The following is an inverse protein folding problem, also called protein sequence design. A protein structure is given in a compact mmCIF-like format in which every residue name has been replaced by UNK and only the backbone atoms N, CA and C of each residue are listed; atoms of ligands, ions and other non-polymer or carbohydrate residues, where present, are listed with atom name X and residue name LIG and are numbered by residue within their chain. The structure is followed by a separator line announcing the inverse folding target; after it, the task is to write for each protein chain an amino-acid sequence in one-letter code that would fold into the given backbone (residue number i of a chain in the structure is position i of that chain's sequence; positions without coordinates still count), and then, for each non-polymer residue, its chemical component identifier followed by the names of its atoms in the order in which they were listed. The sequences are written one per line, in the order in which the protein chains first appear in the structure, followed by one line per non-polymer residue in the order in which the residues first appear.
data_IF_986106709298
#
_entry.id   IF_986106709298
#
_cell.length_a   1.000
_cell.length_b   1.000
_cell.length_c   1.000
_cell.angle_alpha   90.00
_cell.angle_beta   90.00
_cell.angle_gamma   90.00
#
_symmetry.space_group_name_H-M   'P 1'
#
loop_
_entity.id
_entity.type
_entity.pdbx_description
1 polymer ?
#
# COMPACT_ATOMS: atom_id res chain seq x y z
N UNK A 1 5.75 2.56 -8.27
CA UNK A 1 7.25 1.66 -8.87
C UNK A 1 7.54 0.80 -8.27
N UNK A 2 6.96 0.41 -6.98
CA UNK A 2 7.56 -1.03 -6.15
C UNK A 2 6.82 -2.21 -6.34
N UNK A 3 5.44 -1.90 -7.09
CA UNK A 3 4.67 -3.43 -7.22
C UNK A 3 3.81 -3.93 -6.06
N UNK A 4 3.51 -3.09 -5.21
CA UNK A 4 2.49 -3.43 -4.35
C UNK A 4 1.66 -2.76 -4.05
N UNK A 5 0.39 -2.67 -2.44
CA UNK A 5 -0.57 -2.31 -2.69
C UNK A 5 -0.66 -1.33 -1.45
N UNK A 6 -1.93 -0.11 -0.98
CA UNK A 6 -1.12 0.54 0.05
C UNK A 6 -2.62 0.56 0.13
N UNK A 7 -2.81 0.55 1.95
CA UNK A 7 -3.29 0.91 2.99
C UNK A 7 -3.40 2.61 3.24
N UNK A 8 -4.67 2.86 3.37
CA UNK A 8 -5.16 4.71 3.79
C UNK A 8 -5.82 4.88 4.52
N UNK A 9 -5.50 4.65 5.75
CA UNK A 9 -6.36 4.96 6.75
C UNK A 9 -6.76 6.89 7.11
N UNK A 10 -7.69 6.95 7.03
CA UNK A 10 -8.65 8.29 7.17
C UNK A 10 -9.63 8.39 7.54
N UNK A 11 -9.63 9.46 7.42
CA UNK A 11 -11.55 9.94 7.54
C UNK A 11 -12.25 10.50 6.48
N UNK A 12 -13.62 10.31 6.13
CA UNK A 12 -14.08 10.46 4.92
C UNK A 12 -14.27 11.93 4.39
N UNK A 13 -14.00 12.24 3.31
CA UNK A 13 -13.93 13.66 2.62
C UNK A 13 -12.83 13.91 1.45
N UNK A 14 -10.84 13.07 2.49
CA UNK A 14 -9.97 13.79 1.97
C UNK A 14 -9.50 13.46 0.20
N UNK A 15 -10.74 13.73 -0.33
CA UNK A 15 -10.14 13.37 -2.21
C UNK A 15 -9.63 12.25 -2.11
N UNK A 16 -9.50 10.57 -1.27
CA UNK A 16 -8.97 9.60 -1.91
C UNK A 16 -9.38 8.83 -3.02
N UNK A 17 -11.18 9.13 -3.62
CA UNK A 17 -11.15 8.56 -4.97
C UNK A 17 -10.66 9.58 -5.73
N UNK A 18 -10.38 10.76 -5.33
CA UNK A 18 -9.84 11.09 -6.35
C UNK A 18 -8.50 11.41 -6.75
N UNK A 19 -7.54 10.94 -6.06
CA UNK A 19 -6.13 10.16 -5.65
C UNK A 19 -6.06 9.28 -6.79
N UNK A 20 -6.70 8.06 -6.02
CA UNK A 20 -6.85 6.53 -6.95
C UNK A 20 -7.33 6.96 -8.64
N UNK A 21 -8.01 7.93 -8.79
CA UNK A 21 -8.75 7.96 -9.78
C UNK A 21 -7.51 8.75 -10.91
N UNK A 22 -7.02 9.53 -10.49
CA UNK A 22 -5.82 10.57 -10.74
C UNK A 22 -4.82 10.07 -11.47
N UNK A 23 -4.37 8.82 -10.39
CA UNK A 23 -3.59 7.92 -10.71
C UNK A 23 -3.11 7.14 -11.76
N UNK A 24 -4.69 6.40 -12.21
CA UNK A 24 -5.25 5.79 -13.35
C UNK A 24 -5.05 6.35 -14.13
N UNK A 25 -5.62 7.58 -14.79
CA UNK A 25 -5.52 8.26 -15.88
C UNK A 25 -4.51 8.60 -15.59
N UNK A 26 -3.57 9.49 -15.21
CA UNK A 26 -2.29 9.97 -15.70
C UNK A 26 -0.58 8.58 -15.90
N UNK A 27 -1.11 7.37 -15.33
CA UNK A 27 -0.43 6.48 -16.13
C UNK A 27 -1.37 5.41 -17.17
N UNK A 28 -2.48 5.88 -17.46
CA UNK A 28 -3.02 5.37 -18.36
C UNK A 28 -3.64 3.59 -18.03
N UNK A 29 -3.96 3.45 -16.89
CA UNK A 29 -4.61 2.44 -16.19
C UNK A 29 -5.97 2.71 -16.61
N UNK A 30 -6.86 1.59 -15.84
CA UNK A 30 -8.09 1.24 -16.00
C UNK A 30 -8.35 1.38 -14.15
N UNK A 31 -9.40 2.25 -14.38
CA UNK A 31 -10.08 2.27 -13.20
C UNK A 31 -11.10 1.79 -12.13
N UNK A 32 -11.38 0.94 -11.51
CA UNK A 32 -12.59 0.35 -10.60
C UNK A 32 -12.68 0.17 -9.41
N UNK A 33 -13.95 1.05 -8.71
CA UNK A 33 -13.79 1.37 -7.34
C UNK A 33 -14.81 0.39 -6.76
N UNK A 34 -15.13 -0.34 -5.43
CA UNK A 34 -14.93 -1.40 -4.63
C UNK A 34 -15.50 -0.53 -3.44
N UNK A 35 -17.23 -0.81 -3.15
CA UNK A 35 -17.86 -0.12 -1.95
C UNK A 35 -17.24 -1.34 -0.51
N UNK A 36 -16.98 -1.22 0.21
CA UNK A 36 -16.83 -2.46 0.74
C UNK A 36 -18.13 -1.97 1.94
N UNK A 37 -18.99 -3.16 1.74
CA UNK A 37 -20.56 -2.87 2.99
C UNK A 37 -20.35 -4.53 3.38
N UNK A 38 -21.43 -4.20 4.57
CA UNK A 38 -21.46 -5.92 5.32
C UNK A 38 -22.39 -7.08 3.66
N UNK A 39 -23.32 -6.33 3.50
CA UNK A 39 -24.06 -7.54 2.45
C UNK A 39 -23.32 -7.70 1.20
N UNK A 40 -21.74 -7.33 0.77
CA UNK A 40 -21.05 -7.09 -0.13
C UNK A 40 -20.65 -8.93 -0.40
N UNK A 41 -20.73 -9.66 -1.46
CA UNK A 41 -20.49 -11.20 -1.57
C UNK A 41 -18.76 -11.25 -2.00
N UNK A 42 -18.24 -12.35 -2.05
CA UNK A 42 -17.13 -12.33 -2.67
C UNK A 42 -17.15 -12.58 -3.80
N UNK A 43 -17.86 -12.43 -4.68
CA UNK A 43 -18.16 -12.86 -5.87
C UNK A 43 -19.06 -11.51 -6.47
N UNK A 44 -19.03 -10.43 -5.93
CA UNK A 44 -19.37 -8.96 -6.03
C UNK A 44 -17.86 -8.29 -6.39
N UNK A 45 -16.76 -8.91 -6.00
CA UNK A 45 -15.08 -8.41 -5.87
C UNK A 45 -14.58 -8.84 -7.04
N UNK A 46 -14.78 -10.00 -7.25
CA UNK A 46 -13.88 -11.36 -7.84
C UNK A 46 -14.62 -11.50 -9.44
N UNK A 47 -16.26 -11.38 -9.20
CA UNK A 47 -16.87 -12.24 -10.41
C UNK A 47 -17.79 -12.94 -10.22
N UNK A 48 -18.56 -13.47 -11.58
CA UNK A 48 -19.57 -14.70 -11.49
C UNK A 48 -19.94 -15.01 -12.50
N UNK A 49 -20.31 -16.25 -12.84
CA UNK A 49 -20.50 -16.98 -13.49
C UNK A 49 -22.38 -16.73 -14.04
N UNK A 50 -22.44 -15.65 -15.25
CA UNK A 50 -24.01 -15.67 -15.72
C UNK A 50 -24.19 -16.74 -16.48
N UNK A 51 -25.69 -17.91 -16.88
CA UNK A 51 -26.06 -18.26 -17.64
C UNK A 51 -26.75 -17.27 -18.64
N UNK A 52 -26.47 -17.47 -19.89
CA UNK A 52 -26.61 -16.77 -20.86
C UNK A 52 -27.93 -17.61 -22.21
N UNK A 53 -28.76 -17.06 -21.34
CA UNK A 53 -29.94 -17.89 -21.99
C UNK A 53 -29.99 -17.89 -24.01
N UNK A 54 -28.95 -16.84 -24.40
CA UNK A 54 -29.13 -17.37 -25.95
C UNK A 54 -28.54 -17.88 -26.77
N UNK A 55 -26.99 -18.57 -26.22
CA UNK A 55 -26.26 -19.42 -26.82
C UNK A 55 -26.11 -20.72 -25.75
N UNK A 56 -26.85 -20.48 -24.57
CA UNK A 56 -26.90 -21.52 -23.54
C UNK A 56 -25.84 -21.92 -23.00
N UNK A 57 -25.04 -20.83 -22.90
CA UNK A 57 -23.25 -21.06 -22.52
C UNK A 57 -23.08 -19.91 -20.85
N UNK A 58 -22.31 -20.94 -19.89
CA UNK A 58 -22.14 -19.68 -19.17
C UNK A 58 -20.82 -18.81 -19.29
N UNK A 59 -21.24 -17.54 -19.31
CA UNK A 59 -20.58 -16.21 -19.45
C UNK A 59 -19.88 -15.43 -17.99
N UNK A 60 -18.62 -15.56 -17.91
CA UNK A 60 -18.03 -14.89 -16.86
C UNK A 60 -18.45 -13.31 -16.78
N UNK A 61 -19.07 -12.86 -15.73
CA UNK A 61 -18.53 -11.20 -15.83
C UNK A 61 -17.77 -11.35 -14.90
N UNK A 62 -16.77 -10.46 -14.92
CA UNK A 62 -15.41 -9.76 -14.81
C UNK A 62 -16.15 -9.10 -13.43
N UNK A 63 -15.51 -9.17 -12.19
CA UNK A 63 -15.47 -8.36 -11.11
C UNK A 63 -14.66 -7.36 -10.95
N UNK A 64 -15.16 -6.35 -10.36
CA UNK A 64 -14.16 -4.86 -10.48
C UNK A 64 -12.50 -4.69 -10.06
N UNK A 65 -12.59 -6.04 -8.97
CA UNK A 65 -11.26 -6.26 -8.82
C UNK A 65 -10.32 -6.46 -10.74
N UNK A 66 -10.85 -7.37 -11.33
CA UNK A 66 -10.52 -7.03 -12.58
C UNK A 66 -9.89 -5.53 -13.18
N UNK A 67 -9.02 -5.17 -12.93
CA UNK A 67 -8.65 -3.60 -13.17
C UNK A 67 -7.36 -3.68 -13.02
N UNK A 68 -7.00 -2.45 -13.41
CA UNK A 68 -4.87 -1.94 -12.89
C UNK A 68 -5.17 -1.30 -12.14
N UNK A 69 -6.11 -0.38 -11.56
CA UNK A 69 -6.14 -0.06 -10.59
C UNK A 69 -7.48 0.51 -9.73
N UNK A 70 -7.23 -0.47 -8.51
CA UNK A 70 -8.95 -0.38 -7.66
C UNK A 70 -8.36 0.05 -6.72
N UNK A 71 -9.73 1.18 -6.13
CA UNK A 71 -10.26 1.42 -4.96
C UNK A 71 -10.92 1.08 -3.93
N UNK A 72 -10.37 0.03 -3.30
CA UNK A 72 -11.36 -0.71 -2.02
C UNK A 72 -11.91 0.64 -1.15
N UNK A 73 -13.15 0.63 -1.07
CA UNK A 73 -12.99 1.45 0.30
C UNK A 73 -13.85 1.35 1.13
N UNK A 74 -13.48 1.32 2.51
CA UNK A 74 -14.22 0.59 3.97
C UNK A 74 -13.95 -0.47 4.01
N UNK A 75 -12.73 -0.99 3.94
CA UNK A 75 -12.40 -2.67 3.42
C UNK A 75 -12.63 -3.35 5.01
N UNK A 76 -12.84 -2.74 6.21
CA UNK A 76 -13.43 -3.06 7.54
C UNK A 76 -14.84 -3.46 7.39
N UNK A 77 -15.58 -2.86 6.17
CA UNK A 77 -17.04 -2.99 6.72
C UNK A 77 -17.74 -4.42 6.12
N UNK A 78 -16.86 -4.73 5.18
CA UNK A 78 -17.57 -5.98 4.49
C UNK A 78 -17.13 -7.39 5.48
N UNK A 79 -17.51 -8.68 5.48
CA UNK A 79 -17.40 -9.61 6.12
C UNK A 79 -15.57 -10.41 5.97
N UNK A 80 -15.10 -10.96 6.64
CA UNK A 80 -13.64 -11.72 6.33
C UNK A 80 -13.44 -12.39 5.08
N UNK A 81 -14.95 -13.29 4.70
CA UNK A 81 -14.81 -13.97 3.66
C UNK A 81 -14.82 -12.59 2.63
N UNK A 82 -15.38 -11.87 2.40
CA UNK A 82 -15.27 -11.09 1.58
C UNK A 82 -14.29 -10.35 1.20
N UNK A 83 -13.48 -9.89 2.42
CA UNK A 83 -12.03 -9.35 2.07
C UNK A 83 -11.18 -10.21 1.83
N UNK A 84 -11.19 -11.54 2.29
CA UNK A 84 -10.41 -13.10 1.60
C UNK A 84 -10.38 -12.83 0.49
N UNK A 85 -11.18 -12.52 -0.54
CA UNK A 85 -11.38 -12.65 -2.16
C UNK A 85 -10.34 -11.62 -2.43
N UNK A 86 -10.44 -10.34 -2.10
CA UNK A 86 -9.86 -9.41 -2.48
C UNK A 86 -8.23 -9.27 -2.17
N UNK A 87 -7.52 -9.79 -0.76
CA UNK A 87 -6.79 -10.26 -0.13
C UNK A 87 -5.70 -11.87 -1.45
N UNK A 88 -7.04 -12.14 -1.68
CA UNK A 88 -6.22 -13.60 -2.40
C UNK A 88 -5.85 -12.94 -4.18
N UNK A 89 -6.82 -11.95 -4.73
CA UNK A 89 -6.25 -11.90 -5.38
C UNK A 89 -5.31 -10.86 -5.79
N UNK A 90 -5.05 -9.89 -4.62
CA UNK A 90 -3.89 -9.30 -4.25
C UNK A 90 -2.24 -10.30 -4.23
N UNK A 91 -2.52 -11.31 -3.64
CA UNK A 91 -1.39 -11.90 -3.29
C UNK A 91 -0.91 -13.13 -4.66
N UNK A 92 -1.93 -13.32 -5.30
CA UNK A 92 -1.77 -14.14 -6.39
C UNK A 92 -1.90 -13.56 -7.80
N UNK A 93 -2.12 -12.14 -7.59
CA UNK A 93 -2.67 -11.87 -9.15
C UNK A 93 -3.37 -12.06 -10.21
N UNK A 94 -4.49 -13.33 -9.51
CA UNK A 94 -5.22 -13.81 -10.53
C UNK A 94 -6.17 -14.37 -9.90
N UNK A 95 -7.52 -14.08 -10.14
CA UNK A 95 -8.86 -14.57 -9.83
C UNK A 95 -9.14 -15.82 -10.42
N UNK A 96 -9.63 -16.88 -9.66
CA UNK A 96 -10.26 -18.31 -9.92
C UNK A 96 -11.75 -18.17 -9.77
N UNK A 97 -12.57 -18.93 -10.84
CA UNK A 97 -13.64 -19.15 -10.23
C UNK A 97 -14.15 -20.72 -11.29
N UNK A 98 -14.87 -20.98 -10.40
CA UNK A 98 -15.64 -22.61 -10.76
C UNK A 98 -14.58 -23.03 -11.62
N UNK A 99 -13.04 -23.08 -11.14
CA UNK A 99 -12.19 -23.90 -11.63
C UNK A 99 -10.93 -23.12 -12.58
N UNK A 100 -11.55 -22.09 -13.07
CA UNK A 100 -11.21 -21.35 -14.40
C UNK A 100 -10.41 -20.05 -14.00
N UNK A 101 -9.38 -19.94 -14.06
CA UNK A 101 -8.12 -19.12 -13.58
C UNK A 101 -7.57 -17.62 -14.66
N UNK A 102 -8.24 -16.89 -13.99
CA UNK A 102 -7.54 -15.81 -14.98
C UNK A 102 -6.87 -14.43 -14.33
N UNK A 103 -5.84 -14.31 -14.71
CA UNK A 103 -4.58 -13.21 -14.65
C UNK A 103 -5.16 -12.14 -14.63
N UNK A 104 -4.83 -11.53 -13.54
CA UNK A 104 -4.92 -9.71 -13.43
C UNK A 104 -4.54 -8.97 -14.28
N UNK A 105 -4.98 -7.43 -14.77
CA UNK A 105 -4.19 -7.06 -15.64
C UNK A 105 -2.77 -6.29 -15.22
N UNK A 106 -2.25 -5.95 -15.68
CA UNK A 106 -0.77 -5.81 -15.10
C UNK A 106 -0.85 -3.85 -16.02
N UNK A 107 -0.26 -3.47 -14.65
CA UNK A 107 0.49 -3.40 -13.62
C UNK A 107 -0.93 -3.21 -12.67
N UNK A 108 -0.96 -4.17 -11.70
CA UNK A 108 -2.12 -4.18 -10.67
C UNK A 108 -1.97 -3.75 -9.59
N UNK A 109 -2.96 -2.58 -8.86
CA UNK A 109 -2.73 -1.93 -7.62
C UNK A 109 -4.24 -1.93 -6.89
N UNK A 110 -3.76 -1.96 -6.18
CA UNK A 110 -5.18 -2.09 -4.86
C UNK A 110 -5.00 -0.60 -3.68
N UNK A 111 -5.38 0.32 -3.77
CA UNK A 111 -6.04 0.86 -2.98
C UNK A 111 -6.83 0.53 -2.04
N UNK A 112 -6.45 0.30 -0.58
CA UNK A 112 -7.37 0.47 0.25
C UNK A 112 -7.68 1.07 1.24
N UNK A 113 -8.69 1.64 1.73
CA UNK A 113 -9.03 2.46 2.84
C UNK A 113 -9.79 1.75 4.27
N UNK A 114 -9.40 2.52 5.10
CA UNK A 114 -10.43 2.27 6.52
C UNK A 114 -10.43 3.68 7.25
N UNK A 115 -11.78 3.20 7.53
CA UNK A 115 -12.17 3.91 8.74
C UNK A 115 -12.08 3.76 10.31
N UNK A 116 -10.95 4.17 10.91
CA UNK A 116 -10.90 4.06 12.28
C UNK A 116 -11.78 4.15 13.06
N UNK A 117 -12.86 4.94 12.99
CA UNK A 117 -13.78 5.25 14.50
C UNK A 117 -15.33 4.46 14.12
N UNK A 118 -15.28 3.74 13.31
CA UNK A 118 -16.38 3.25 12.77
C UNK A 118 -16.21 1.67 13.74
N UNK A 119 -17.02 1.50 15.14
CA UNK A 119 -16.64 0.75 15.52
C UNK A 119 -18.17 -0.75 15.81
N UNK A 120 -18.97 0.01 15.46
CA UNK A 120 -20.36 -0.78 15.27
C UNK A 120 -20.45 -1.55 13.76
N UNK A 121 -20.20 -2.69 13.68
CA UNK A 121 -20.59 -3.51 12.02
C UNK A 121 -19.30 -3.13 11.27
N UNK A 122 -18.17 -3.56 12.28
CA UNK A 122 -16.80 -4.28 11.18
C UNK A 122 -15.71 -4.78 12.19
N UNK A 123 -15.01 -5.51 10.75
CA UNK A 123 -14.48 -6.47 11.17
C UNK A 123 -12.88 -6.33 10.66
N UNK A 124 -12.25 -5.77 11.43
CA UNK A 124 -10.45 -5.55 11.31
C UNK A 124 -9.91 -6.42 10.48
N UNK A 125 -9.36 -6.04 9.80
CA UNK A 125 -8.10 -7.02 8.88
C UNK A 125 -7.18 -8.10 9.74
N UNK A 126 -7.07 -9.12 9.86
CA UNK A 126 -6.07 -9.43 11.15
C UNK A 126 -4.34 -9.11 10.37
N UNK A 127 -3.20 -9.07 11.41
CA UNK A 127 -2.23 -8.75 10.59
C UNK A 127 -1.33 -9.50 9.91
N UNK A 128 -1.44 -10.59 9.98
CA UNK A 128 -1.53 -11.47 8.35
C UNK A 128 -2.03 -11.19 7.36
N UNK A 129 -2.97 -10.47 7.55
CA UNK A 129 -3.55 -9.54 6.07
C UNK A 129 -3.15 -8.06 5.64
N UNK A 130 -2.85 -7.63 6.92
CA UNK A 130 -2.12 -6.27 6.62
C UNK A 130 -1.23 -6.04 5.95
N UNK A 131 -0.19 -7.39 6.84
CA UNK A 131 1.15 -7.69 6.16
C UNK A 131 1.36 -7.36 4.53
N UNK A 132 0.08 -7.84 3.82
CA UNK A 132 -0.01 -8.27 2.35
C UNK A 132 0.42 -6.81 1.88
N UNK A 133 0.08 -5.65 2.61
CA UNK A 133 -0.06 -4.20 2.26
C UNK A 133 1.28 -3.54 1.79
N UNK A 134 2.08 -2.66 1.09
CA UNK A 134 3.22 -2.55 0.96
C UNK A 134 3.16 -1.41 1.63
N UNK A 135 2.39 -0.93 2.33
CA UNK A 135 2.67 0.74 2.37
C UNK A 135 1.41 0.96 3.37
N UNK A 136 1.38 2.03 4.54
CA UNK A 136 0.57 2.18 4.76
C UNK A 136 0.43 4.11 5.24
N UNK A 137 -0.49 4.84 4.90
CA UNK A 137 -0.79 6.00 4.82
C UNK A 137 -1.61 6.87 5.65
N UNK A 138 -1.48 7.85 5.96
CA UNK A 138 -2.48 8.77 7.01
C UNK A 138 -2.37 9.98 5.83
N UNK A 139 -3.76 10.81 4.95
CA UNK A 139 -3.50 11.84 4.67
C UNK A 139 -3.65 13.16 5.33
N UNK A 140 -4.52 12.69 6.56
CA UNK A 140 -4.99 14.10 6.92
C UNK A 140 -5.89 14.69 6.28
N UNK A 141 -6.46 16.13 7.42
CA UNK A 141 -7.23 17.32 6.40
C UNK A 141 -5.82 17.96 5.82
N UNK A 142 -6.04 18.35 4.95
CA UNK A 142 -5.43 19.77 4.28
C UNK A 142 -5.17 20.69 5.49
N UNK A 143 -4.19 21.10 5.02
CA UNK A 143 -3.67 22.83 5.81
C UNK A 143 -4.55 23.68 5.40
N UNK A 144 -4.71 24.80 6.19
CA UNK A 144 -5.76 26.01 5.55
C UNK A 144 -4.92 26.31 4.34
N UNK A 145 -3.97 26.62 3.81
CA UNK A 145 -3.18 26.78 2.46
C UNK A 145 -3.66 26.31 1.50
N UNK A 146 -3.39 24.63 1.45
CA UNK A 146 -4.26 23.65 0.85
C UNK A 146 -5.49 23.07 0.39
N UNK A 147 -6.24 23.75 1.25
CA UNK A 147 -7.72 23.83 0.98
C UNK A 147 -8.06 24.61 0.45
N UNK A 148 -7.50 26.00 0.88
CA UNK A 148 -7.65 27.05 0.23
C UNK A 148 -7.20 26.64 -1.62
N UNK A 149 -6.29 26.62 -2.00
CA UNK A 149 -5.82 25.95 -3.07
C UNK A 149 -6.48 25.11 -3.67
N UNK A 150 -6.85 24.07 -2.86
CA UNK A 150 -8.47 23.04 -3.48
C UNK A 150 -9.85 23.66 -3.64
N UNK A 151 -9.77 24.93 -3.01
CA UNK A 151 -11.06 25.72 -3.50
C UNK A 151 -11.30 26.36 -4.60
N UNK A 152 -9.70 27.37 -4.86
CA UNK A 152 -9.65 28.06 -5.75
C UNK A 152 -9.61 27.32 -7.50
N UNK A 153 -8.58 25.74 -7.01
CA UNK A 153 -8.67 25.16 -8.56
C UNK A 153 -10.12 24.20 -8.62
N UNK A 154 -10.99 24.24 -7.91
CA UNK A 154 -12.27 22.92 -8.16
C UNK A 154 -13.29 24.60 -8.31
N UNK A 155 -13.16 26.00 -8.71
CA UNK A 155 -13.67 26.90 -8.94
C UNK A 155 -14.71 27.30 -10.28
N UNK A 156 -14.08 26.56 -10.96
CA UNK A 156 -14.73 26.27 -12.60
C UNK A 156 -14.98 24.86 -13.52
N UNK A 157 -13.46 24.15 -13.38
CA UNK A 157 -13.79 22.74 -14.01
C UNK A 157 -12.94 22.10 -13.08
N UNK A 158 -13.67 21.06 -12.45
CA UNK A 158 -12.65 19.71 -11.79
C UNK A 158 -11.75 19.53 -12.17
N UNK A 159 -10.54 19.59 -11.71
CA UNK A 159 -9.02 19.53 -11.76
C UNK A 159 -8.99 18.05 -12.87
N UNK A 160 -9.72 16.80 -12.47
CA UNK A 160 -9.51 15.43 -12.63
C UNK A 160 -10.23 15.86 -14.39
N UNK A 161 -10.92 16.65 -14.99
CA UNK A 161 -11.23 16.87 -16.17
C UNK A 161 -10.08 16.91 -17.31
N UNK A 162 -9.20 17.49 -16.59
CA UNK A 162 -7.99 18.09 -17.30
C UNK A 162 -6.87 17.22 -17.37
N UNK A 163 -6.92 16.01 -16.97
CA UNK A 163 -5.67 14.82 -16.70
C UNK A 163 -5.40 14.18 -18.19
N UNK A 164 -4.29 14.17 -17.98
CA UNK A 164 -4.25 13.20 -19.47
C UNK A 164 -3.02 12.16 -19.36
N UNK A 165 -3.20 11.10 -19.94
CA UNK A 165 -2.22 9.96 -19.43
C UNK A 165 -0.36 10.73 -20.03
N UNK A 166 0.39 10.67 -18.83
CA UNK A 166 1.44 11.18 -18.90
C UNK A 166 2.52 9.91 -19.23
N UNK A 167 2.73 8.40 -19.17
CA UNK A 167 2.75 7.34 -19.50
C UNK A 167 1.90 6.24 -19.59
N UNK A 168 2.43 5.26 -20.70
CA UNK A 168 1.42 3.83 -20.51
C UNK A 168 1.74 2.98 -19.22
N UNK A 169 0.62 2.02 -19.57
CA UNK A 169 0.61 1.08 -18.01
C UNK A 169 1.84 -0.27 -18.30
N UNK A 170 2.03 -0.40 -19.61
CA UNK A 170 3.45 -1.08 -20.27
C UNK A 170 4.65 -0.10 -19.60
N UNK A 171 4.67 0.80 -19.64
CA UNK A 171 5.98 1.80 -19.26
C UNK A 171 5.98 1.93 -17.75
N UNK A 172 5.01 1.56 -17.03
CA UNK A 172 4.94 1.46 -15.75
C UNK A 172 5.36 -0.24 -14.95
N UNK A 173 4.94 -0.95 -15.83
CA UNK A 173 5.34 -2.26 -15.79
C UNK A 173 7.06 -2.36 -15.67
N UNK A 174 7.39 -1.30 -17.13
CA UNK A 174 9.00 -1.69 -17.03
C UNK A 174 9.52 -0.67 -16.37
N UNK A 175 9.45 0.30 -15.83
CA UNK A 175 9.38 1.26 -14.20
C UNK A 175 9.74 -0.31 -13.12
N UNK A 176 8.88 -0.52 -12.96
CA UNK A 176 8.71 -1.67 -11.97
C UNK A 176 9.57 -2.60 -11.85
N UNK A 177 10.08 -2.83 -12.94
CA UNK A 177 11.59 -3.79 -13.53
C UNK A 177 12.61 -3.42 -13.21
N UNK A 178 13.05 -1.41 -13.84
CA UNK A 178 13.70 -1.17 -13.30
C UNK A 178 14.12 -0.98 -11.86
N UNK A 179 13.13 -0.65 -11.56
CA UNK A 179 13.21 -0.40 -9.73
C UNK A 179 14.32 -1.69 -9.25
N UNK A 180 13.96 -2.86 -9.78
CA UNK A 180 14.74 -4.32 -8.85
C UNK A 180 16.15 -4.60 -9.83
N UNK A 181 16.71 -3.72 -10.63
CA UNK A 181 17.99 -3.19 -10.70
C UNK A 181 18.89 -1.85 -10.02
N UNK A 182 18.36 -1.53 -9.52
CA UNK A 182 19.11 0.13 -9.04
C UNK A 182 19.57 -0.55 -7.59
N UNK A 183 20.71 -0.20 -7.62
CA UNK A 183 21.59 -0.95 -6.56
C UNK A 183 21.67 -0.67 -5.35
N UNK A 184 21.87 -1.66 -4.20
CA UNK A 184 21.77 -1.74 -3.03
C UNK A 184 22.78 -2.28 -2.48
N UNK A 185 23.69 -1.67 -1.79
CA UNK A 185 24.79 -2.15 -1.14
C UNK A 185 25.14 -3.39 -0.34
N UNK A 186 25.72 -4.32 0.32
CA UNK A 186 25.33 -4.85 1.25
C UNK A 186 25.56 -4.49 3.07
N UNK A 187 25.75 -3.24 3.30
CA UNK A 187 25.34 -2.41 4.07
C UNK A 187 24.27 -1.84 4.90
N UNK A 188 23.47 -1.80 3.32
CA UNK A 188 22.27 -1.34 3.22
C UNK A 188 21.42 -2.07 3.71
N UNK A 189 21.49 -3.64 3.05
CA UNK A 189 20.48 -5.18 3.18
C UNK A 189 20.52 -5.38 4.76
N UNK A 190 21.88 -5.00 5.32
CA UNK A 190 22.47 -5.08 6.68
C UNK A 190 21.51 -4.24 7.33
N UNK A 191 21.83 -2.70 7.18
CA UNK A 191 21.08 -2.10 7.80
C UNK A 191 19.38 -2.45 8.30
N UNK A 192 18.53 -2.69 7.15
CA UNK A 192 17.53 -3.22 7.11
C UNK A 192 17.43 -4.21 7.29
N UNK A 193 17.84 -4.92 7.97
CA UNK A 193 17.72 -6.06 8.36
C UNK A 193 17.98 -6.08 9.75
N UNK A 194 18.93 -5.08 10.30
CA UNK A 194 18.61 -4.46 11.88
C UNK A 194 17.84 -3.93 12.17
N UNK A 195 17.24 -3.05 11.46
CA UNK A 195 15.93 -2.58 11.91
C UNK A 195 14.89 -3.51 11.51
N UNK A 196 14.85 -4.21 11.00
CA UNK A 196 13.49 -5.00 11.50
C UNK A 196 13.80 -6.10 12.73
N UNK A 197 14.85 -6.49 12.48
CA UNK A 197 15.36 -7.57 13.84
C UNK A 197 15.08 -6.69 14.95
N UNK A 198 15.49 -5.15 15.40
CA UNK A 198 15.00 -4.55 16.39
C UNK A 198 13.54 -4.72 16.63
N UNK A 199 12.42 -4.48 15.52
CA UNK A 199 11.34 -4.61 16.13
C UNK A 199 11.24 -5.90 16.69
N UNK A 200 11.67 -6.75 16.68
CA UNK A 200 11.21 -8.42 17.75
C UNK A 200 11.75 -8.16 18.22
N UNK A 201 12.80 -7.55 19.17
CA UNK A 201 13.31 -7.34 20.43
C UNK A 201 12.80 -6.20 21.25
N UNK A 202 11.60 -5.48 20.61
CA UNK A 202 11.33 -3.96 21.39
C UNK A 202 10.15 -5.04 22.52
N UNK A 203 10.13 -4.51 23.82
CA UNK A 203 9.37 -4.65 25.12
C UNK A 203 8.64 -3.80 24.44
N UNK A 204 8.31 -2.58 23.84
CA UNK A 204 7.13 -1.89 23.64
C UNK A 204 6.22 -2.40 22.32
N UNK A 205 6.57 -4.00 22.00
CA UNK A 205 5.87 -4.62 21.01
C UNK A 205 5.62 -6.05 21.26
N UNK A 206 4.62 -6.51 21.06
CA UNK A 206 4.14 -7.91 21.31
C UNK A 206 3.87 -8.63 20.11
N UNK A 207 4.35 -8.13 18.52
CA UNK A 207 4.87 -8.40 17.73
C UNK A 207 5.55 -7.19 16.55
N UNK A 208 6.64 -7.86 16.22
CA UNK A 208 7.75 -7.34 15.14
C UNK A 208 7.37 -7.84 13.94
N UNK A 209 8.45 -6.91 13.20
CA UNK A 209 7.82 -6.73 11.53
C UNK A 209 8.04 -8.49 11.34
N UNK A 210 7.91 -9.00 9.83
CA UNK A 210 8.40 -10.56 9.60
C UNK A 210 8.90 -9.67 8.21
N UNK A 211 9.83 -11.04 8.15
CA UNK A 211 10.96 -10.86 6.66
C UNK A 211 9.96 -10.07 5.80
N UNK A 212 8.52 -10.37 5.41
CA UNK A 212 8.05 -9.53 3.78
C UNK A 212 8.59 -7.68 4.73
N UNK A 213 8.30 -7.65 5.71
CA UNK A 213 8.76 -5.90 5.95
C UNK A 213 10.13 -5.88 5.71
N UNK A 214 11.36 -6.83 5.97
CA UNK A 214 12.66 -6.24 5.12
C UNK A 214 12.67 -6.19 3.76
N UNK A 215 11.56 -7.04 3.16
CA UNK A 215 11.69 -7.27 1.56
C UNK A 215 10.68 -5.89 1.11
N UNK A 216 10.00 -5.66 1.54
CA UNK A 216 8.94 -4.53 1.09
C UNK A 216 9.54 -3.41 1.58
N UNK A 217 10.71 -3.09 2.40
CA UNK A 217 11.17 -1.69 2.60
C UNK A 217 12.67 -1.49 1.93
N UNK A 218 12.94 -2.95 1.79
CA UNK A 218 14.22 -2.70 0.59
C UNK A 218 13.61 -2.31 -0.85
N UNK A 219 12.63 -3.05 -1.01
CA UNK A 219 11.99 -2.84 -2.81
C UNK A 219 11.06 -1.01 -2.71
N UNK A 220 11.06 -0.79 -1.87
CA UNK A 220 11.17 0.86 -1.41
C UNK A 220 11.73 1.43 -1.96
N UNK A 221 12.45 1.29 -1.19
CA UNK A 221 14.24 2.00 -0.89
C UNK A 221 14.08 2.02 -2.15
N UNK A 222 14.60 1.23 -2.84
CA UNK A 222 15.11 1.36 -4.27
C UNK A 222 14.58 2.19 -5.62
N UNK A 223 12.66 2.07 -5.33
CA UNK A 223 11.37 2.61 -5.83
C UNK A 223 12.15 4.27 -5.39
N UNK A 224 12.11 4.62 -4.31
CA UNK A 224 12.42 6.56 -3.84
C UNK A 224 13.85 6.41 -4.14
N UNK A 225 14.99 5.94 -4.34
CA UNK A 225 16.12 6.21 -4.97
C UNK A 225 15.78 6.53 -6.58
N UNK A 226 15.47 5.94 -7.27
CA UNK A 226 14.56 5.80 -8.40
C UNK A 226 14.12 7.48 -8.69
N UNK A 227 12.85 7.33 -8.14
CA UNK A 227 12.35 8.56 -8.32
C UNK A 227 12.87 9.85 -7.63
N UNK A 228 14.18 9.86 -7.04
CA UNK A 228 15.19 10.71 -6.60
C UNK A 228 16.06 10.52 -7.88
N UNK A 229 16.18 10.39 -9.27
CA UNK A 229 16.93 10.25 -9.85
C UNK A 229 18.68 9.71 -9.78
N UNK A 230 18.50 8.63 -8.46
CA UNK A 230 19.92 7.84 -8.26
C UNK A 230 19.32 6.61 -8.72
N UNK A 231 20.36 5.72 -9.39
CA UNK A 231 20.53 4.47 -9.36
C UNK A 231 20.88 3.73 -8.32
N UNK A 232 21.34 4.21 -7.15
CA UNK A 232 21.64 3.62 -5.87
C UNK A 232 20.94 4.12 -4.39
N UNK A 233 20.55 3.23 -3.86
CA UNK A 233 20.02 3.11 -2.07
C UNK A 233 20.92 3.64 -1.25
N UNK A 234 20.35 4.96 -0.55
CA UNK A 234 20.75 5.76 0.75
C UNK A 234 20.44 4.85 1.86
N UNK A 235 21.19 5.06 2.87
CA UNK A 235 20.17 4.61 4.25
C UNK A 235 19.27 5.91 4.88
N UNK A 236 19.74 6.78 4.43
CA UNK A 236 18.28 8.03 4.44
C UNK A 236 16.62 7.33 3.74
N UNK A 237 17.02 6.69 2.94
CA UNK A 237 15.96 6.23 1.80
C UNK A 237 15.14 5.45 2.76
N UNK A 238 15.52 4.31 3.53
CA UNK A 238 15.21 3.46 4.24
C UNK A 238 14.60 4.15 5.91
N UNK A 239 15.36 5.25 5.98
CA UNK A 239 15.16 5.92 7.01
C UNK A 239 13.63 6.25 7.20
N UNK A 240 13.67 7.41 5.95
CA UNK A 240 12.47 7.85 5.66
C UNK A 240 10.98 7.01 5.03
N UNK A 241 11.52 5.78 4.44
CA UNK A 241 10.39 4.80 4.63
C UNK A 241 9.66 4.08 5.46
N UNK A 242 10.79 3.64 6.56
CA UNK A 242 10.37 2.75 7.50
C UNK A 242 8.90 2.78 8.09
N UNK A 243 9.25 4.02 9.02
CA UNK A 243 7.61 4.42 9.52
C UNK A 243 6.43 3.96 9.07
N UNK A 244 6.16 4.22 7.28
CA UNK A 244 5.16 3.90 6.49
C UNK A 244 5.23 2.59 5.91
N UNK A 245 6.05 1.32 6.39
CA UNK A 245 6.45 0.13 5.84
C UNK A 245 6.10 -0.35 7.09
N UNK A 246 6.76 -0.33 7.73
CA UNK A 246 6.53 -0.98 8.95
C UNK A 246 5.32 -0.66 10.09
N UNK A 247 4.90 0.19 10.27
CA UNK A 247 4.06 0.92 11.14
C UNK A 247 2.92 -0.31 11.43
N UNK A 248 2.06 -1.02 9.82
CA UNK A 248 1.10 -1.73 10.06
C UNK A 248 1.59 -3.17 10.06
N UNK A 249 3.14 -3.33 10.52
CA UNK A 249 3.27 -4.91 10.61
C UNK A 249 3.72 -5.39 11.94
N UNK A 250 3.07 -4.09 12.86
CA UNK A 250 3.70 -4.26 14.19
C UNK A 250 2.42 -4.09 14.87
N UNK A 251 2.73 -4.62 16.55
CA UNK A 251 1.47 -4.81 17.26
C UNK A 251 2.45 -4.36 18.72
N UNK A 252 1.60 -3.17 19.11
CA UNK A 252 2.11 -2.56 20.43
C UNK A 252 1.66 -3.77 21.50
N UNK A 253 2.57 -3.58 22.54
CA UNK A 253 2.39 -4.28 23.60
C UNK A 253 1.23 -3.86 24.60
N UNK A 254 0.65 -4.05 25.61
CA UNK A 254 -1.02 -3.35 26.19
C UNK A 254 0.02 -2.81 27.05
N UNK A 255 0.97 -2.16 27.52
CA UNK A 255 1.68 -1.25 28.24
C UNK A 255 2.20 -0.08 27.12
N UNK A 256 2.49 0.18 26.09
CA UNK A 256 2.75 0.91 25.37
C UNK A 256 1.30 1.46 24.37
N UNK A 257 0.13 0.43 24.26
CA UNK A 257 -1.12 1.10 24.11
C UNK A 257 -1.76 2.10 25.21
N UNK A 258 -1.56 1.14 26.51
CA UNK A 258 -2.10 2.22 27.54
C UNK A 258 -1.23 3.69 27.44
N UNK A 259 -0.38 3.86 27.13
CA UNK A 259 0.88 5.14 27.20
C UNK A 259 0.47 5.52 25.49
N UNK A 260 -0.57 5.18 24.91
CA UNK A 260 -0.86 5.92 23.81
C UNK A 260 0.33 5.96 22.94
N UNK A 261 1.22 5.29 22.81
CA UNK A 261 2.13 4.84 21.86
C UNK A 261 1.70 4.22 20.61
N UNK A 262 2.08 5.14 19.12
CA UNK A 262 1.54 4.54 18.08
C UNK A 262 3.18 3.59 17.71
N UNK A 263 2.96 2.33 16.60
CA UNK A 263 3.83 1.76 16.19
C UNK A 263 4.64 2.91 15.31
N UNK A 264 3.99 3.77 14.56
CA UNK A 264 4.71 4.83 13.71
C UNK A 264 5.90 5.13 14.20
N UNK A 265 5.19 5.93 15.34
CA UNK A 265 5.97 6.65 16.32
C UNK A 265 7.58 5.86 16.83
N UNK A 266 7.26 4.57 17.24
CA UNK A 266 8.06 3.91 17.82
C UNK A 266 9.14 3.39 16.61
N UNK A 267 8.65 3.02 15.32
CA UNK A 267 9.74 3.06 14.14
C UNK A 267 9.95 4.37 14.11
N UNK A 268 9.85 5.57 13.95
CA UNK A 268 10.47 6.90 13.63
C UNK A 268 11.54 6.69 15.11
N UNK A 269 11.54 6.56 15.89
CA UNK A 269 12.64 6.75 17.18
C UNK A 269 13.28 5.50 17.11
N UNK A 270 13.41 4.65 17.31
CA UNK A 270 13.66 3.32 16.59
C UNK A 270 14.88 3.39 15.16
N UNK A 271 14.69 4.18 14.35
CA UNK A 271 15.72 4.61 12.87
C UNK A 271 16.46 5.57 13.41
N UNK A 272 16.20 6.67 14.14
CA UNK A 272 17.13 7.18 14.78
C UNK A 272 18.42 6.48 15.53
N UNK A 273 18.03 5.79 16.35
CA UNK A 273 18.97 4.99 17.18
C UNK A 273 19.87 4.10 16.62
N UNK A 274 19.42 3.16 15.36
CA UNK A 274 20.46 2.42 14.94
C UNK A 274 21.89 3.27 14.19
N UNK A 275 22.60 2.38 14.14
CA UNK A 275 23.52 3.18 13.88
C UNK A 275 24.08 2.46 12.12
N UNK A 276 24.25 3.47 11.07
CA UNK A 276 24.55 3.49 9.96
C UNK A 276 25.63 2.56 9.80
N UNK A 277 25.27 1.20 8.88
CA UNK A 277 26.90 0.23 9.03
C UNK A 277 27.59 1.20 8.38
N UNK A 278 29.25 0.97 8.84
CA UNK A 278 30.66 2.15 8.33
C UNK A 278 30.10 3.67 8.61
N UNK A 279 29.40 3.87 9.62
CA UNK A 279 29.67 4.98 10.09
C UNK A 279 30.84 4.85 10.89
N UNK A 280 31.26 3.99 11.59
CA UNK A 280 32.05 3.63 12.52
C UNK A 280 33.59 3.84 11.89
N UNK A 281 33.61 4.09 10.53
CA UNK A 281 34.99 4.21 10.06
C UNK A 281 35.66 5.52 9.80
N UNK A 282 34.64 6.64 10.07
CA UNK A 282 35.33 8.17 9.16
C UNK A 282 35.89 8.39 10.98
N UNK A 283 35.59 8.06 12.11
CA UNK A 283 35.93 8.50 13.16
C UNK A 283 37.79 8.25 13.50
N UNK A 284 37.94 7.35 12.97
CA UNK A 284 39.51 6.85 12.74
C UNK A 284 40.73 8.09 11.98
N UNK A 285 39.99 8.99 11.45
CA UNK A 285 40.34 9.84 10.84
C UNK A 285 40.58 11.46 11.44
N UNK A 286 40.38 11.47 12.47
CA UNK A 286 40.49 12.28 13.79
C UNK A 286 41.29 11.67 15.33
N UNK A 287 42.38 11.69 15.11
CA UNK A 287 43.23 11.30 15.99
C UNK A 287 44.59 12.17 15.53
#
# INVERSE_FOLDING_TARGET
MSGGHILVEDVPGVGKTILARSLAISSGCTFKRIQFTPDLLPTDVSGVSIYNQKNGEFEFREGPIVSQVVLADEINRATPKTQSAMLEAMEEKQVTMEGITRNLPRPFMVIATQNPIEYEGTFPLPEAQLDRFLLKVNLGYPDEVEEISILNNQSQIHPIDNISAVVTPQMVTDMQDTVRSVYSDNLIKEYIVKIVAQTRNMLELNLGSSPRGSIALHRASQALALLRDRDYVLPDDVKQLAPSILSHRLIPSPSSRMNGLEPEQIIKDLVKTIPIPGEKSQNWLRR
#
